data_IF_809013338615
#
_entry.id   IF_809013338615
#
_cell.length_a   1.000
_cell.length_b   1.000
_cell.length_c   1.000
_cell.angle_alpha   90.00
_cell.angle_beta   90.00
_cell.angle_gamma   90.00
#
_symmetry.space_group_name_H-M   'P 1'
#
loop_
_entity.id
_entity.type
_entity.pdbx_description
1 polymer ?
#
# COMPACT_ATOMS: atom_id res chain seq x y z
N UNK A 1 1.21 4.34 -17.49
CA UNK A 1 0.17 3.85 -17.75
C UNK A 1 -0.37 2.49 -17.18
N UNK A 2 0.40 1.64 -17.20
CA UNK A 2 0.10 -0.06 -16.70
C UNK A 2 -1.03 0.09 -15.16
N UNK A 3 -0.53 0.74 -14.27
CA UNK A 3 -1.12 1.16 -13.08
C UNK A 3 -2.86 1.55 -13.23
N UNK A 4 -2.53 1.99 -13.98
CA UNK A 4 -4.11 2.72 -14.39
C UNK A 4 -5.43 1.84 -15.35
N UNK A 5 -4.28 1.15 -16.25
CA UNK A 5 -5.06 -0.03 -16.54
C UNK A 5 -5.74 -0.92 -16.14
N UNK A 6 -4.42 -1.23 -14.77
CA UNK A 6 -5.32 -2.57 -14.04
C UNK A 6 -6.16 -2.15 -13.32
N UNK A 7 -6.95 -0.67 -13.03
CA UNK A 7 -7.55 -0.40 -12.12
C UNK A 7 -7.12 0.12 -10.99
N UNK A 8 -6.08 0.55 -10.79
CA UNK A 8 -5.21 1.08 -9.38
C UNK A 8 -5.17 2.72 -9.81
N UNK A 9 -6.82 3.37 -9.24
CA UNK A 9 -6.78 4.78 -9.60
C UNK A 9 -6.97 5.46 -7.65
N UNK A 10 -6.22 6.30 -7.46
CA UNK A 10 -5.06 7.06 -8.32
C UNK A 10 -3.58 6.24 -8.56
N UNK A 11 -3.37 6.63 -9.75
CA UNK A 11 -2.67 5.54 -10.34
C UNK A 11 -0.83 5.69 -10.08
N UNK A 12 -0.18 5.67 -8.91
CA UNK A 12 0.46 6.19 -8.20
C UNK A 12 1.63 5.79 -8.14
N UNK A 13 2.71 5.41 -9.00
CA UNK A 13 3.86 5.04 -8.96
C UNK A 13 4.75 5.13 -6.95
N UNK A 14 4.52 3.91 -6.53
CA UNK A 14 5.33 4.17 -5.19
C UNK A 14 6.74 4.10 -5.45
N UNK A 15 7.41 3.60 -5.94
CA UNK A 15 9.07 2.88 -6.68
C UNK A 15 9.39 4.03 -7.24
N UNK A 16 8.84 4.96 -7.97
CA UNK A 16 9.10 6.18 -8.35
C UNK A 16 8.80 7.76 -8.03
N UNK A 17 7.85 7.49 -7.26
CA UNK A 17 7.21 8.62 -6.33
C UNK A 17 7.72 9.01 -4.69
N UNK A 18 8.49 10.49 -4.92
CA UNK A 18 9.10 10.63 -3.78
C UNK A 18 8.33 12.49 -3.76
N UNK A 19 8.77 12.40 -2.60
CA UNK A 19 8.25 13.51 -1.51
C UNK A 19 9.92 14.04 -0.82
N UNK A 20 10.42 15.35 -1.08
CA UNK A 20 11.77 15.70 -0.77
C UNK A 20 11.31 16.01 0.69
N UNK A 21 10.30 17.23 0.74
CA UNK A 21 10.01 16.98 2.03
C UNK A 21 9.77 16.40 2.82
N UNK A 22 9.07 14.87 2.38
CA UNK A 22 8.75 13.70 3.29
C UNK A 22 7.99 13.79 4.39
N UNK A 23 8.56 13.83 5.66
CA UNK A 23 7.41 13.10 6.66
C UNK A 23 6.95 14.74 7.35
N UNK A 24 8.02 15.59 7.07
CA UNK A 24 7.51 17.16 7.43
C UNK A 24 6.88 17.58 7.12
N UNK A 25 5.96 17.67 5.85
CA UNK A 25 4.90 17.72 5.77
C UNK A 25 3.58 17.38 6.05
N UNK A 26 3.93 16.26 7.34
CA UNK A 26 2.97 15.01 7.51
C UNK A 26 2.55 15.37 9.29
N UNK A 27 0.78 15.18 9.29
CA UNK A 27 0.68 15.57 10.68
C UNK A 27 1.71 14.05 11.43
N UNK A 28 1.48 14.66 12.71
CA UNK A 28 1.79 13.46 13.68
C UNK A 28 1.88 11.87 13.86
N UNK A 29 0.13 11.82 13.44
CA UNK A 29 -0.25 10.88 13.38
C UNK A 29 -0.48 10.00 12.38
N UNK A 30 -0.33 11.19 10.74
CA UNK A 30 0.10 10.23 9.75
C UNK A 30 1.51 9.38 9.49
N UNK A 31 2.30 10.42 10.01
CA UNK A 31 4.34 10.24 9.91
C UNK A 31 3.62 8.73 10.61
N UNK A 32 3.42 8.63 11.91
CA UNK A 32 3.31 6.99 12.63
C UNK A 32 2.73 6.24 12.17
N UNK A 33 1.36 6.20 11.13
CA UNK A 33 1.03 5.20 10.24
C UNK A 33 1.64 4.31 9.28
N UNK A 34 1.68 5.64 8.29
CA UNK A 34 2.33 5.23 6.64
C UNK A 34 4.14 5.25 6.86
N UNK A 35 4.70 5.41 7.75
CA UNK A 35 6.14 5.20 7.95
C UNK A 35 6.90 3.97 7.22
N UNK A 36 6.24 3.08 7.44
CA UNK A 36 6.85 1.70 6.85
C UNK A 36 6.01 1.34 5.26
N UNK A 37 4.95 1.83 5.09
CA UNK A 37 4.21 1.85 4.00
C UNK A 37 4.40 1.76 2.61
N UNK A 38 5.63 3.19 2.29
CA UNK A 38 5.89 2.94 1.16
C UNK A 38 7.18 1.80 1.08
N UNK A 39 8.25 1.19 2.12
CA UNK A 39 8.63 0.29 1.85
C UNK A 39 8.00 -1.00 1.58
N UNK A 40 6.70 -1.24 2.52
CA UNK A 40 6.13 -2.47 2.32
C UNK A 40 5.56 -2.25 0.89
N UNK A 41 5.08 -1.60 0.69
CA UNK A 41 4.24 -1.34 -0.85
C UNK A 41 5.53 -1.54 -2.05
N UNK A 42 7.28 -1.51 -1.97
CA UNK A 42 7.65 -1.59 -2.38
C UNK A 42 8.49 -3.23 -2.18
N UNK A 43 8.60 -3.47 -1.01
CA UNK A 43 9.08 -5.11 -1.26
C UNK A 43 7.37 -6.26 -1.93
N UNK A 44 6.37 -5.53 -1.78
CA UNK A 44 5.27 -5.89 -2.29
C UNK A 44 5.75 -6.31 -3.67
N UNK A 45 5.94 -5.15 -4.56
CA UNK A 45 5.97 -5.27 -5.99
C UNK A 45 7.26 -5.78 -6.13
N UNK A 46 8.57 -6.69 -5.67
CA UNK A 46 9.79 -7.29 -5.63
C UNK A 46 8.81 -8.33 -5.30
N UNK A 47 8.11 -9.00 -4.79
CA UNK A 47 7.97 -9.87 -4.69
C UNK A 47 6.62 -10.49 -5.13
N UNK A 48 5.51 -9.49 -6.17
CA UNK A 48 4.79 -9.93 -6.49
C UNK A 48 5.53 -10.12 -7.98
N UNK A 49 6.78 -9.68 -8.21
CA UNK A 49 7.50 -10.08 -9.54
C UNK A 49 7.88 -11.35 -9.88
N UNK A 50 8.61 -11.73 -8.41
CA UNK A 50 9.08 -12.91 -8.14
C UNK A 50 8.12 -13.57 -7.74
N UNK A 51 6.94 -14.09 -7.40
CA UNK A 51 5.39 -14.77 -7.65
C UNK A 51 5.24 -15.17 -8.67
N UNK A 52 5.46 -14.03 -9.88
CA UNK A 52 5.24 -14.52 -10.89
C UNK A 52 5.83 -15.56 -11.85
N UNK A 53 6.73 -15.69 -11.63
CA UNK A 53 8.18 -16.84 -12.28
C UNK A 53 7.36 -18.17 -11.48
N UNK A 54 6.65 -18.48 -10.97
CA UNK A 54 6.02 -19.65 -10.23
C UNK A 54 6.80 -20.77 -9.15
N UNK A 55 7.54 -19.83 -8.21
CA UNK A 55 8.30 -19.99 -7.02
C UNK A 55 7.36 -20.48 -6.05
N UNK A 56 7.94 -21.39 -5.23
CA UNK A 56 7.10 -21.77 -3.84
C UNK A 56 7.45 -20.32 -3.10
N UNK A 57 6.59 -19.58 -2.43
CA UNK A 57 6.60 -18.88 -1.01
C UNK A 57 6.64 -19.15 -0.24
N UNK A 58 7.85 -19.15 0.94
CA UNK A 58 7.63 -19.21 2.17
C UNK A 58 6.57 -18.58 2.76
N UNK A 59 6.34 -19.11 4.03
CA UNK A 59 4.97 -18.65 5.25
C UNK A 59 4.58 -16.94 5.12
N UNK A 60 5.91 -16.63 5.00
CA UNK A 60 6.41 -14.92 5.20
C UNK A 60 6.09 -14.46 4.24
N UNK A 61 6.52 -14.53 2.97
CA UNK A 61 6.54 -14.20 1.70
C UNK A 61 5.03 -14.06 1.17
N UNK A 62 4.34 -14.95 1.60
CA UNK A 62 2.93 -15.24 1.14
C UNK A 62 1.91 -14.56 1.82
N UNK A 63 2.32 -14.40 3.41
CA UNK A 63 1.97 -13.46 4.39
C UNK A 63 2.50 -12.06 3.44
N UNK A 64 3.03 -11.31 3.17
CA UNK A 64 3.62 -9.98 2.66
C UNK A 64 3.01 -9.53 1.82
N UNK A 65 3.09 -10.85 0.67
CA UNK A 65 2.21 -10.74 -0.68
C UNK A 65 1.28 -10.36 -0.48
N UNK A 66 0.24 -11.03 0.40
CA UNK A 66 -1.37 -10.81 0.67
C UNK A 66 -1.78 -9.73 1.31
N UNK A 67 -0.87 -9.13 2.17
CA UNK A 67 -1.11 -8.23 2.75
C UNK A 67 -0.60 -6.66 1.77
N UNK A 68 -0.10 -6.77 0.83
CA UNK A 68 0.53 -6.00 -0.02
C UNK A 68 -0.92 -5.76 -1.34
N UNK A 69 -1.15 -6.76 -1.62
CA UNK A 69 -2.65 -7.07 -2.13
C UNK A 69 -3.51 -5.94 -1.62
N UNK A 70 -3.60 -6.17 -0.42
CA UNK A 70 -4.89 -5.17 0.32
C UNK A 70 -4.35 -4.05 0.15
N UNK A 71 -3.25 -3.70 1.09
CA UNK A 71 -2.94 -2.63 0.74
C UNK A 71 -2.90 -1.32 -0.63
N UNK A 72 -2.62 -2.25 -1.71
CA UNK A 72 -3.06 -1.54 -3.29
C UNK A 72 -4.69 -1.31 -3.00
N UNK A 73 -5.22 -2.05 -2.79
CA UNK A 73 -6.96 -2.30 -2.79
C UNK A 73 -7.37 -0.72 -1.89
N UNK A 74 -6.76 -0.36 -0.66
CA UNK A 74 -7.05 0.17 0.28
C UNK A 74 -6.67 1.46 0.18
N UNK A 75 -5.89 2.03 -0.94
CA UNK A 75 -5.28 3.04 -1.67
C UNK A 75 -5.55 3.48 -2.72
N UNK A 76 -6.72 2.34 -3.32
CA UNK A 76 -8.23 2.45 -4.48
C UNK A 76 -8.96 4.28 -4.23
N UNK A 77 -9.21 5.03 -4.54
CA UNK A 77 -9.86 5.81 -4.20
C UNK A 77 -10.80 6.52 -5.70
N UNK A 78 -12.28 6.83 -5.33
CA UNK A 78 -13.26 7.50 -6.45
C UNK A 78 -12.60 8.94 -6.60
N UNK A 79 -12.93 9.65 -7.69
CA UNK A 79 -12.64 10.74 -8.50
C UNK A 79 -13.53 11.22 -7.26
N UNK A 80 -13.37 12.68 -6.92
CA UNK A 80 -14.21 13.55 -6.23
C UNK A 80 -14.46 13.32 -5.27
N UNK A 81 -13.64 11.96 -4.33
CA UNK A 81 -14.06 11.76 -3.25
C UNK A 81 -12.97 12.04 -2.30
N UNK A 82 -12.45 13.08 -1.93
CA UNK A 82 -11.72 12.98 -0.71
C UNK A 82 -11.41 12.43 0.87
N UNK A 83 -10.91 12.12 1.32
CA UNK A 83 -11.20 11.23 2.27
C UNK A 83 -10.65 12.64 3.52
N UNK A 84 -10.93 12.83 4.63
CA UNK A 84 -10.36 13.21 6.17
C UNK A 84 -9.36 12.55 6.60
N UNK A 85 -8.30 13.79 6.84
CA UNK A 85 -6.77 13.01 7.38
C UNK A 85 -7.29 12.10 8.74
N UNK A 86 -8.15 12.15 9.55
CA UNK A 86 -8.31 11.13 10.84
C UNK A 86 -8.85 10.25 10.03
N UNK A 87 -9.74 10.00 9.04
CA UNK A 87 -9.88 8.55 8.85
C UNK A 87 -9.14 7.65 7.42
N UNK A 88 -7.99 8.60 6.81
CA UNK A 88 -7.07 8.06 6.29
C UNK A 88 -6.01 7.44 7.67
N UNK A 89 -5.96 7.89 8.27
CA UNK A 89 -5.08 7.80 9.40
C UNK A 89 -5.60 6.43 9.70
N UNK A 90 -7.12 5.73 10.01
CA UNK A 90 -7.86 4.98 10.87
C UNK A 90 -7.25 3.91 9.63
N UNK A 91 -7.70 4.01 8.11
CA UNK A 91 -7.22 3.29 6.93
C UNK A 91 -6.47 2.74 6.92
N UNK A 92 -5.18 3.66 7.17
CA UNK A 92 -3.75 3.23 6.87
C UNK A 92 -3.26 2.57 8.17
N UNK A 93 -3.65 2.88 8.89
CA UNK A 93 -3.74 2.03 10.39
C UNK A 93 -3.89 0.40 10.40
N UNK A 94 -5.01 0.21 9.70
CA UNK A 94 -5.98 -1.02 9.65
C UNK A 94 -5.17 -1.57 9.01
N UNK A 95 -4.68 -1.18 8.14
CA UNK A 95 -3.69 -1.99 6.66
C UNK A 95 -2.44 -2.12 7.20
N UNK A 96 -2.02 -1.28 7.85
CA UNK A 96 -0.37 -1.34 8.09
C UNK A 96 0.11 -2.62 8.97
N UNK A 97 -0.65 -2.72 9.76
CA UNK A 97 -1.14 -3.22 11.38
C UNK A 97 -1.39 -5.04 11.05
N UNK A 98 -2.02 -5.38 9.80
CA UNK A 98 -2.70 -6.68 9.30
C UNK A 98 -4.19 -7.11 9.94
N UNK A 99 -4.82 -5.86 10.16
CA UNK A 99 -6.23 -5.89 10.67
C UNK A 99 -7.16 -6.67 9.44
N UNK A 100 -6.75 -6.09 8.54
CA UNK A 100 -7.01 -6.40 7.03
C UNK A 100 -7.04 -7.85 6.00
N UNK A 101 -5.78 -8.51 7.45
CA UNK A 101 -5.41 -9.75 6.48
C UNK A 101 -6.02 -10.88 6.43
N UNK A 102 -7.41 -11.19 7.16
CA UNK A 102 -8.49 -12.08 6.92
C UNK A 102 -9.37 -11.52 5.91
N UNK A 103 -9.71 -10.78 5.31
CA UNK A 103 -10.38 -9.98 4.25
C UNK A 103 -9.63 -10.56 2.45
N UNK A 104 -10.73 -11.27 2.37
CA UNK A 104 -10.44 -11.54 0.88
C UNK A 104 -10.49 -10.12 0.20
N UNK A 105 -9.35 -10.68 -0.94
CA UNK A 105 -9.04 -8.94 -1.95
C UNK A 105 -10.43 -9.47 -2.84
#
# INVERSE_FOLDING_TARGET
>A
DDLFKSGVRPAVDVGVSVSRVGGDAQTKAMKSVAGTLKIDLAQFRDLEAFATFGSELDAASAAQLGRGYRLVELLKQGLNSPMPVEEQVVSIYTGTNGYLDDLPV
#
